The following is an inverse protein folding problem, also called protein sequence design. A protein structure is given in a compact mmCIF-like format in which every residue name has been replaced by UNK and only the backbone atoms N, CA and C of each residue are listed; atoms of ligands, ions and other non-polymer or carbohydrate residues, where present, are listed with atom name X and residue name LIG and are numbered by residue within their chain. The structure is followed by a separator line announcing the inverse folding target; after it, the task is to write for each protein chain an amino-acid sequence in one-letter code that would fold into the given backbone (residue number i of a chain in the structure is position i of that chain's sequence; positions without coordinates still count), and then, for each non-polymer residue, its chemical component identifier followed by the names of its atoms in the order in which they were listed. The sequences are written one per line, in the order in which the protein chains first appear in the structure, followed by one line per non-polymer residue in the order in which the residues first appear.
data_IF_973009715594
#
_entry.id   IF_973009715594
#
_cell.length_a   1.000
_cell.length_b   1.000
_cell.length_c   1.000
_cell.angle_alpha   90.00
_cell.angle_beta   90.00
_cell.angle_gamma   90.00
#
_symmetry.space_group_name_H-M   'P 1'
#
loop_
_entity.id
_entity.type
_entity.pdbx_description
1 polymer ?
#
# COMPACT_ATOMS: atom_id res chain seq x y z
N UNK A 1 -17.08 13.50 23.38
CA UNK A 1 -17.38 14.56 22.98
C UNK A 1 -18.15 15.30 23.72
N UNK A 2 -18.71 16.19 23.50
CA UNK A 2 -19.93 17.05 23.65
C UNK A 2 -21.20 16.70 22.73
N UNK A 3 -22.59 16.07 22.95
CA UNK A 3 -23.52 15.66 22.30
C UNK A 3 -23.99 17.02 20.58
N UNK A 4 -23.28 17.93 21.05
CA UNK A 4 -23.48 19.40 20.13
C UNK A 4 -22.63 19.22 18.84
N UNK A 5 -21.26 19.28 19.23
CA UNK A 5 -20.53 18.82 18.29
C UNK A 5 -20.53 17.12 17.65
N UNK A 6 -20.94 16.03 18.18
CA UNK A 6 -21.29 15.39 17.32
C UNK A 6 -22.54 15.00 16.43
N UNK A 7 -23.49 16.06 16.74
CA UNK A 7 -24.72 16.59 15.63
C UNK A 7 -24.29 17.48 14.58
N UNK A 8 -23.41 18.21 15.14
CA UNK A 8 -23.03 19.03 13.92
C UNK A 8 -22.05 18.40 12.76
N UNK A 9 -20.91 17.63 13.33
CA UNK A 9 -20.75 16.26 12.69
C UNK A 9 -21.45 15.62 11.53
N UNK A 10 -22.41 15.34 12.43
CA UNK A 10 -23.01 14.50 11.12
C UNK A 10 -24.15 14.90 11.00
N UNK A 11 -23.91 16.17 10.60
CA UNK A 11 -25.40 17.28 9.88
C UNK A 11 -24.93 16.74 8.34
N UNK A 12 -26.17 16.26 7.66
CA UNK A 12 -26.15 15.54 6.37
C UNK A 12 -26.02 13.77 6.16
N UNK A 13 -25.56 12.92 7.18
CA UNK A 13 -25.39 11.81 7.40
C UNK A 13 -26.80 11.05 7.09
N UNK A 14 -27.52 11.62 7.82
CA UNK A 14 -29.10 10.78 7.59
C UNK A 14 -29.73 11.08 6.25
N UNK A 15 -29.57 12.56 5.27
CA UNK A 15 -29.62 12.71 3.50
C UNK A 15 -28.92 11.34 2.92
N UNK A 16 -27.70 11.13 3.25
CA UNK A 16 -27.16 10.17 2.48
C UNK A 16 -27.43 8.96 2.84
N UNK A 17 -27.18 8.21 4.19
CA UNK A 17 -28.12 6.63 4.66
C UNK A 17 -29.24 6.41 3.86
N UNK A 18 -30.31 7.70 4.04
CA UNK A 18 -31.75 7.14 3.52
C UNK A 18 -31.03 7.56 1.32
N UNK A 19 -30.87 7.97 1.13
CA UNK A 19 -30.02 7.90 -0.47
C UNK A 19 -29.34 6.32 -0.77
N UNK A 20 -28.55 5.69 0.39
CA UNK A 20 -27.49 4.49 0.37
C UNK A 20 -29.16 3.09 0.51
N UNK A 21 -29.90 3.60 1.40
CA UNK A 21 -30.85 2.53 1.73
C UNK A 21 -32.13 2.30 0.85
N UNK A 22 -32.00 3.43 0.05
CA UNK A 22 -33.51 3.26 -1.23
C UNK A 22 -32.64 2.90 -2.58
N UNK A 23 -31.44 2.94 -2.59
CA UNK A 23 -30.45 2.09 -4.04
C UNK A 23 -30.61 0.28 -3.12
N UNK A 24 -30.47 0.47 -1.78
CA UNK A 24 -30.30 -1.18 -1.39
C UNK A 24 -31.86 -1.55 -1.75
N UNK A 25 -32.77 -0.95 -1.50
CA UNK A 25 -34.40 -1.25 -1.70
C UNK A 25 -34.34 -1.61 -3.22
N UNK A 26 -33.79 -0.94 -3.78
CA UNK A 26 -33.90 -0.81 -5.73
C UNK A 26 -33.42 -2.09 -6.32
N UNK A 27 -32.44 -2.58 -5.57
CA UNK A 27 -31.60 -3.33 -6.08
C UNK A 27 -32.50 -4.80 -5.57
N UNK A 28 -33.07 -4.87 -4.47
CA UNK A 28 -33.71 -5.38 -3.76
C UNK A 28 -35.03 -6.23 -4.76
N UNK A 29 -35.48 -4.91 -5.60
CA UNK A 29 -36.56 -5.03 -5.86
C UNK A 29 -36.30 -5.96 -7.47
N UNK A 30 -35.20 -5.78 -7.67
CA UNK A 30 -35.02 -6.04 -9.57
C UNK A 30 -34.26 -7.66 -9.25
N UNK A 31 -33.78 -8.26 -7.92
CA UNK A 31 -32.70 -9.29 -7.72
C UNK A 31 -33.51 -10.57 -8.42
N UNK A 32 -35.06 -10.72 -8.28
CA UNK A 32 -35.21 -12.07 -9.09
C UNK A 32 -35.43 -12.09 -10.85
N UNK A 33 -35.02 -10.94 -11.23
CA UNK A 33 -34.76 -11.04 -12.83
C UNK A 33 -33.55 -11.13 -12.64
N UNK A 34 -32.17 -11.24 -12.29
CA UNK A 34 -31.06 -11.42 -12.15
C UNK A 34 -30.99 -12.94 -11.65
N UNK A 35 -31.25 -13.43 -10.70
CA UNK A 35 -31.72 -14.89 -10.13
C UNK A 35 -32.31 -15.69 -11.37
N UNK A 36 -33.42 -15.48 -12.25
CA UNK A 36 -33.65 -16.12 -13.07
C UNK A 36 -32.80 -15.76 -14.68
N UNK A 37 -31.66 -15.16 -14.63
CA UNK A 37 -31.00 -15.59 -15.62
C UNK A 37 -29.86 -16.67 -15.66
N UNK A 38 -29.51 -17.42 -16.89
CA UNK A 38 -28.84 -18.55 -16.99
C UNK A 38 -27.32 -17.13 -16.81
N UNK A 39 -25.98 -18.14 -16.55
CA UNK A 39 -24.84 -17.34 -16.56
C UNK A 39 -24.17 -16.99 -17.58
N UNK A 40 -24.91 -17.20 -18.54
CA UNK A 40 -24.12 -16.48 -20.11
C UNK A 40 -24.71 -15.51 -20.31
N UNK A 41 -26.32 -15.26 -19.82
CA UNK A 41 -26.93 -14.44 -19.71
C UNK A 41 -26.53 -13.28 -18.74
N UNK A 42 -26.27 -13.57 -17.19
CA UNK A 42 -25.69 -13.14 -16.22
C UNK A 42 -24.28 -12.02 -16.65
N UNK A 43 -23.36 -12.88 -17.44
CA UNK A 43 -22.33 -12.47 -17.73
C UNK A 43 -22.37 -11.51 -19.20
N UNK A 44 -23.40 -11.59 -19.85
CA UNK A 44 -23.52 -10.83 -21.35
C UNK A 44 -23.46 -9.06 -20.79
N UNK A 45 -24.60 -9.21 -19.46
CA UNK A 45 -25.21 -8.12 -18.63
C UNK A 45 -24.09 -6.58 -18.68
N UNK A 46 -22.49 -7.49 -18.71
CA UNK A 46 -21.09 -6.56 -19.00
C UNK A 46 -21.05 -6.09 -20.27
N UNK A 47 -21.44 -6.75 -20.81
CA UNK A 47 -20.72 -5.93 -22.53
C UNK A 47 -22.59 -4.93 -22.72
N UNK A 48 -23.53 -5.13 -21.93
CA UNK A 48 -24.58 -4.59 -22.29
C UNK A 48 -24.37 -3.24 -20.97
N UNK A 49 -23.66 -3.33 -19.98
CA UNK A 49 -23.57 -2.40 -19.49
C UNK A 49 -22.57 -1.24 -20.24
N UNK A 50 -21.97 -2.10 -20.58
CA UNK A 50 -20.34 -1.35 -21.31
C UNK A 50 -20.90 -0.33 -22.70
N UNK A 51 -22.16 -0.93 -23.05
CA UNK A 51 -22.67 -0.51 -24.13
C UNK A 51 -23.78 1.12 -23.99
N UNK A 52 -24.17 0.58 -22.93
CA UNK A 52 -25.13 1.75 -22.43
C UNK A 52 -24.18 3.06 -21.80
N UNK A 53 -23.55 3.04 -21.24
CA UNK A 53 -22.16 3.70 -20.92
C UNK A 53 -21.52 4.24 -21.92
N UNK A 54 -21.51 3.64 -22.78
CA UNK A 54 -20.92 4.41 -24.49
C UNK A 54 -21.77 5.46 -25.07
N UNK A 55 -23.22 4.88 -24.77
CA UNK A 55 -24.16 5.58 -25.11
C UNK A 55 -24.28 6.91 -24.02
N UNK A 56 -24.05 6.81 -23.26
CA UNK A 56 -24.33 7.90 -22.38
C UNK A 56 -24.52 7.56 -20.88
N UNK A 57 -25.26 7.24 -20.68
CA UNK A 57 -25.64 6.43 -19.15
C UNK A 57 -24.54 6.52 -18.65
N UNK A 58 -25.12 7.10 -17.56
CA UNK A 58 -23.39 7.17 -16.27
C UNK A 58 -23.59 6.07 -15.40
N UNK A 59 -22.52 6.00 -15.01
CA UNK A 59 -22.62 4.33 -13.81
C UNK A 59 -23.34 4.83 -12.68
N UNK A 60 -23.97 5.81 -12.15
CA UNK A 60 -24.80 5.81 -11.07
C UNK A 60 -26.04 5.25 -11.52
N UNK A 61 -26.70 5.85 -13.15
CA UNK A 61 -27.69 4.90 -13.26
C UNK A 61 -27.66 3.65 -13.24
N UNK A 62 -26.54 2.97 -14.10
CA UNK A 62 -26.35 1.49 -14.02
C UNK A 62 -26.14 0.62 -12.90
N UNK A 63 -26.24 1.52 -11.57
CA UNK A 63 -25.52 1.10 -10.46
C UNK A 63 -26.46 0.05 -9.71
N UNK A 64 -28.25 -0.06 -10.00
CA UNK A 64 -28.83 -0.93 -9.44
C UNK A 64 -28.47 -2.43 -9.68
N UNK A 65 -28.95 -2.10 -11.56
CA UNK A 65 -28.28 -3.52 -11.81
C UNK A 65 -27.09 -4.12 -12.30
N UNK A 66 -26.30 -3.51 -12.07
CA UNK A 66 -25.06 -4.09 -12.03
C UNK A 66 -24.89 -4.64 -10.56
N UNK A 67 -25.39 -3.65 -9.32
CA UNK A 67 -25.18 -4.71 -8.40
C UNK A 67 -25.95 -5.44 -7.97
N UNK A 68 -27.03 -5.24 -8.59
CA UNK A 68 -27.83 -7.10 -8.58
C UNK A 68 -26.91 -8.00 -9.70
N UNK A 69 -26.69 -8.14 -10.38
CA UNK A 69 -25.43 -9.11 -11.59
C UNK A 69 -24.31 -9.42 -10.51
N UNK A 70 -23.59 -8.60 -9.61
CA UNK A 70 -22.87 -8.96 -9.04
C UNK A 70 -23.16 -9.61 -7.79
N UNK A 71 -24.26 -9.45 -6.99
CA UNK A 71 -25.03 -10.08 -6.03
C UNK A 71 -24.95 -11.52 -6.80
N UNK A 72 -25.34 -11.53 -7.26
CA UNK A 72 -26.41 -13.28 -7.97
C UNK A 72 -24.78 -13.85 -8.61
N UNK A 73 -23.88 -13.27 -8.93
CA UNK A 73 -22.90 -13.70 -9.60
C UNK A 73 -21.60 -13.77 -8.26
N UNK A 74 -21.67 -13.27 -7.11
CA UNK A 74 -21.22 -13.53 -6.24
C UNK A 74 -21.96 -15.14 -5.18
N UNK A 75 -22.98 -15.12 -5.17
CA UNK A 75 -24.00 -15.98 -4.88
C UNK A 75 -23.22 -17.73 -5.37
N UNK A 76 -23.28 -17.34 -6.74
CA UNK A 76 -22.93 -18.28 -8.20
C UNK A 76 -21.56 -19.01 -7.64
N UNK A 77 -20.77 -18.01 -7.88
CA UNK A 77 -18.94 -18.24 -7.40
C UNK A 77 -18.36 -18.27 -6.34
N UNK A 78 -18.85 -18.07 -5.44
CA UNK A 78 -18.17 -17.98 -3.89
C UNK A 78 -19.56 -18.56 -2.72
N UNK A 79 -20.65 -19.15 -3.14
CA UNK A 79 -22.10 -19.22 -2.25
C UNK A 79 -21.92 -17.84 -1.44
N UNK A 80 -21.85 -16.88 -1.52
CA UNK A 80 -22.22 -15.85 -0.91
C UNK A 80 -22.99 -14.51 -1.34
N UNK A 81 -23.96 -14.25 -1.25
CA UNK A 81 -24.98 -13.45 -1.19
C UNK A 81 -24.87 -12.09 -0.39
N UNK A 82 -24.40 -11.03 -0.81
CA UNK A 82 -24.19 -9.76 -0.15
C UNK A 82 -25.83 -9.57 0.56
N UNK A 83 -25.16 -8.84 1.74
CA UNK A 83 -26.48 -8.11 2.56
C UNK A 83 -26.71 -6.95 2.02
N UNK A 84 -27.83 -6.78 2.52
CA UNK A 84 -28.45 -5.30 2.31
C UNK A 84 -27.62 -3.64 2.83
N UNK A 85 -27.05 -4.08 3.88
CA UNK A 85 -25.88 -3.42 4.72
C UNK A 85 -24.35 -2.71 3.74
N UNK A 86 -23.74 -4.42 3.30
CA UNK A 86 -22.62 -4.57 2.03
C UNK A 86 -23.10 -3.77 1.05
N UNK A 87 -24.38 -3.66 0.30
CA UNK A 87 -24.71 -3.19 -0.47
C UNK A 87 -24.53 -1.80 -0.53
N UNK A 88 -25.14 -0.92 0.58
CA UNK A 88 -25.03 0.21 1.33
C UNK A 88 -23.76 0.57 1.61
N UNK A 89 -22.86 -0.03 2.10
CA UNK A 89 -21.42 -0.10 2.05
C UNK A 89 -20.49 0.23 0.80
N UNK A 90 -20.94 -0.44 0.03
CA UNK A 90 -20.83 -0.90 -1.86
C UNK A 90 -21.17 0.69 -2.44
N UNK A 91 -22.45 1.21 -2.21
CA UNK A 91 -22.96 2.15 -2.78
C UNK A 91 -21.94 3.31 -2.38
N UNK A 92 -21.99 3.48 -0.86
CA UNK A 92 -20.75 4.48 0.14
C UNK A 92 -19.69 4.94 -0.96
N UNK A 93 -18.89 3.54 -1.14
CA UNK A 93 -17.51 3.91 -1.86
C UNK A 93 -17.16 4.05 -3.27
N UNK A 94 -18.42 3.81 -3.88
CA UNK A 94 -18.67 4.07 -5.44
C UNK A 94 -19.12 5.91 -5.30
N UNK A 95 -19.83 6.43 -4.47
CA UNK A 95 -19.96 7.78 -4.19
C UNK A 95 -18.87 8.57 -3.52
N UNK A 96 -17.85 8.07 -3.67
CA UNK A 96 -16.46 8.71 -3.07
C UNK A 96 -16.47 9.01 -1.40
N UNK A 97 -17.30 7.96 -0.96
CA UNK A 97 -17.33 7.92 0.44
C UNK A 97 -16.16 6.90 1.36
N UNK A 98 -16.08 7.35 2.83
CA UNK A 98 -15.28 6.13 3.42
C UNK A 98 -16.60 5.05 4.19
N UNK A 99 -16.62 3.63 4.09
CA UNK A 99 -17.71 3.38 4.38
C UNK A 99 -16.34 2.17 5.55
N UNK A 100 -16.95 2.87 6.83
CA UNK A 100 -16.65 1.96 7.89
C UNK A 100 -16.95 0.44 8.08
N UNK A 101 -16.70 -0.44 8.45
CA UNK A 101 -17.32 -1.97 8.72
C UNK A 101 -16.40 -2.63 9.39
N UNK A 102 -16.98 -3.08 10.48
CA UNK A 102 -15.74 -3.74 11.68
C UNK A 102 -15.86 -5.03 10.94
N UNK A 103 -14.12 -6.21 11.93
CA UNK A 103 -13.24 -7.17 10.55
C UNK A 103 -14.65 -7.63 11.29
N UNK A 104 -15.03 -8.55 10.25
CA UNK A 104 -15.89 -9.78 9.86
C UNK A 104 -16.80 -9.47 9.14
N UNK A 105 -17.25 -8.25 8.94
CA UNK A 105 -18.59 -8.07 8.31
C UNK A 105 -18.52 -7.93 6.67
N UNK A 106 -17.67 -8.17 6.22
CA UNK A 106 -17.24 -8.80 5.01
C UNK A 106 -16.60 -7.73 4.01
N UNK A 107 -16.11 -6.84 4.50
CA UNK A 107 -15.49 -5.73 3.72
C UNK A 107 -14.81 -6.34 2.04
N UNK A 108 -13.83 -7.01 2.00
CA UNK A 108 -13.60 -7.34 0.55
C UNK A 108 -15.00 -7.74 -0.06
N UNK A 109 -15.91 -8.59 0.23
CA UNK A 109 -16.90 -8.63 -0.49
C UNK A 109 -17.90 -7.61 -0.83
N UNK A 110 -17.96 -6.53 -0.07
CA UNK A 110 -18.35 -5.38 -0.35
C UNK A 110 -17.60 -4.57 -1.41
N UNK A 111 -16.22 -4.65 -0.89
CA UNK A 111 -15.57 -3.85 -2.45
C UNK A 111 -15.37 -4.50 -3.96
N UNK A 112 -15.87 -5.41 -4.41
CA UNK A 112 -16.50 -6.01 -5.49
C UNK A 112 -17.46 -5.02 -6.20
N UNK A 113 -18.42 -4.90 -5.74
CA UNK A 113 -19.65 -4.38 -6.09
C UNK A 113 -18.84 -2.83 -6.62
N UNK A 114 -18.09 -1.70 -6.41
CA UNK A 114 -18.00 -0.44 -7.00
C UNK A 114 -16.62 -1.13 -7.91
N UNK A 115 -15.88 -1.89 -7.38
CA UNK A 115 -15.03 -2.21 -8.62
C UNK A 115 -15.47 -2.49 -10.03
N UNK A 116 -16.46 -3.62 -10.11
CA UNK A 116 -16.84 -4.18 -10.61
C UNK A 116 -18.13 -2.92 -11.63
N UNK A 117 -18.67 -2.00 -10.97
CA UNK A 117 -19.32 -1.19 -11.42
C UNK A 117 -18.65 -0.04 -12.14
N UNK A 118 -17.40 -0.03 -11.73
CA UNK A 118 -16.59 1.20 -12.47
C UNK A 118 -15.03 0.55 -13.33
N UNK A 119 -15.69 -1.01 -13.56
CA UNK A 119 -14.49 -1.40 -14.29
C UNK A 119 -14.98 -1.23 -15.74
N UNK A 120 -16.56 -0.91 -15.54
CA UNK A 120 -17.72 -0.74 -16.98
C UNK A 120 -16.92 -0.09 -17.92
N UNK A 121 -16.44 1.34 -17.45
CA UNK A 121 -15.89 2.21 -17.81
C UNK A 121 -14.67 1.88 -18.87
N UNK A 122 -14.08 1.11 -18.59
CA UNK A 122 -12.99 0.61 -19.19
C UNK A 122 -11.81 1.29 -18.90
N UNK A 123 -11.81 2.06 -18.11
CA UNK A 123 -10.12 3.03 -17.64
C UNK A 123 -9.23 2.36 -16.64
N UNK A 124 -9.43 1.18 -16.17
CA UNK A 124 -8.53 0.46 -14.83
C UNK A 124 -9.03 0.75 -13.83
N UNK A 125 -9.25 0.06 -12.48
CA UNK A 125 -9.95 0.31 -11.75
C UNK A 125 -8.30 -0.52 -10.68
N UNK A 126 -8.56 0.56 -9.34
CA UNK A 126 -7.26 -0.14 -8.72
C UNK A 126 -7.93 -0.85 -7.29
N UNK A 127 -7.53 -1.92 -7.07
CA UNK A 127 -8.08 -2.15 -5.25
C UNK A 127 -6.62 -2.11 -4.56
N UNK A 128 -5.98 -1.36 -3.64
CA UNK A 128 -5.88 -1.37 -3.31
C UNK A 128 -5.36 -2.05 -1.72
N UNK A 129 -4.10 -2.54 -1.18
CA UNK A 129 -4.45 -3.70 0.16
C UNK A 129 -3.04 -3.08 1.21
N UNK A 130 -3.23 -3.69 2.14
CA UNK A 130 -1.57 -2.85 2.86
C UNK A 130 -0.67 -3.99 2.79
N UNK A 131 -0.73 -5.51 2.43
CA UNK A 131 0.38 -6.31 2.02
C UNK A 131 0.11 -7.11 0.63
N UNK A 132 1.28 -7.95 0.45
CA UNK A 132 1.16 -8.61 -1.21
C UNK A 132 0.54 -10.07 -0.80
N UNK A 133 0.23 -10.60 0.39
CA UNK A 133 -0.42 -11.28 0.91
C UNK A 133 -2.18 -11.56 0.46
N UNK A 134 -2.26 -10.38 0.97
CA UNK A 134 -4.12 -9.75 0.55
C UNK A 134 -4.42 -9.35 -0.90
N UNK A 135 -2.96 -8.63 -1.23
CA UNK A 135 -3.59 -8.27 -2.59
C UNK A 135 -3.54 -9.78 -3.64
N UNK A 136 -2.86 -10.47 -3.49
CA UNK A 136 -2.70 -12.13 -4.48
C UNK A 136 -4.26 -12.36 -3.52
N UNK A 137 -4.23 -12.82 -2.18
CA UNK A 137 -5.85 -13.50 -1.73
C UNK A 137 -6.93 -13.03 -2.29
N UNK A 138 -7.12 -11.74 -2.61
CA UNK A 138 -7.91 -10.89 -2.45
C UNK A 138 -8.57 -11.34 -4.18
N UNK A 139 -7.31 -10.54 -4.93
CA UNK A 139 -7.08 -11.01 -6.60
C UNK A 139 -8.04 -12.16 -6.92
N UNK A 140 -7.11 -13.58 -6.11
CA UNK A 140 -7.60 -14.82 -6.73
C UNK A 140 -9.22 -14.63 -6.21
N UNK A 141 -9.10 -15.12 -4.95
CA UNK A 141 -11.01 -14.84 -4.58
C UNK A 141 -12.14 -14.42 -5.24
N UNK A 142 -12.11 -13.15 -4.86
CA UNK A 142 -12.70 -12.33 -5.57
C UNK A 142 -12.76 -12.00 -6.81
N UNK A 143 -11.47 -12.22 -7.79
CA UNK A 143 -11.48 -12.62 -8.79
C UNK A 143 -12.53 -13.30 -9.19
N UNK A 144 -12.58 -14.37 -8.99
CA UNK A 144 -13.71 -15.61 -9.63
C UNK A 144 -14.72 -14.87 -9.90
N UNK A 145 -15.49 -13.86 -8.95
CA UNK A 145 -17.06 -13.01 -9.70
C UNK A 145 -16.91 -12.10 -10.76
N UNK A 146 -15.13 -11.47 -10.66
CA UNK A 146 -15.12 -10.48 -12.15
C UNK A 146 -14.79 -11.31 -13.18
N UNK A 147 -13.97 -12.09 -12.80
CA UNK A 147 -13.73 -13.47 -14.46
C UNK A 147 -15.01 -13.50 -14.67
N UNK A 148 -16.50 -14.28 -13.89
CA UNK A 148 -17.21 -15.32 -13.86
C UNK A 148 -18.31 -14.40 -15.00
N UNK A 149 -18.04 -12.72 -14.63
CA UNK A 149 -18.78 -11.66 -15.90
C UNK A 149 -17.79 -11.12 -16.09
N UNK A 150 -17.00 -12.23 -17.09
CA UNK A 150 -16.28 -11.38 -17.89
C UNK A 150 -14.92 -9.90 -17.93
N UNK A 151 -14.41 -10.46 -16.79
CA UNK A 151 -13.71 -8.96 -16.80
C UNK A 151 -12.29 -9.51 -16.57
N UNK A 152 -11.20 -9.15 -16.55
CA UNK A 152 -10.04 -9.40 -16.35
C UNK A 152 -9.77 -8.67 -15.02
N UNK A 153 -8.52 -9.59 -14.64
CA UNK A 153 -8.01 -9.41 -13.08
C UNK A 153 -6.40 -9.72 -13.03
N UNK A 154 -5.57 -8.43 -12.85
CA UNK A 154 -4.47 -8.56 -12.46
C UNK A 154 -3.87 -8.22 -11.21
N UNK A 155 -2.73 -8.51 -10.90
CA UNK A 155 -1.93 -8.33 -9.72
C UNK A 155 -1.16 -7.92 -9.72
N UNK A 156 -0.56 -7.01 -8.91
CA UNK A 156 0.81 -6.28 -8.77
C UNK A 156 1.30 -6.23 -7.21
N UNK A 157 3.04 -7.65 -7.74
CA UNK A 157 3.86 -8.00 -6.25
C UNK A 157 4.89 -7.49 -6.55
N UNK A 158 5.41 -7.23 -5.28
CA UNK A 158 6.76 -6.85 -4.72
C UNK A 158 7.90 -7.92 -5.84
N UNK A 159 7.43 -8.94 -5.63
CA UNK A 159 8.24 -10.19 -6.29
C UNK A 159 8.28 -10.41 -8.22
N UNK A 160 7.30 -9.36 -8.59
CA UNK A 160 7.11 -9.47 -9.88
C UNK A 160 8.10 -8.09 -10.44
N UNK A 161 9.53 -8.11 -10.99
CA UNK A 161 9.76 -6.68 -11.07
C UNK A 161 10.28 -6.20 -12.40
N UNK A 162 9.50 -7.62 -13.47
CA UNK A 162 9.82 -6.96 -14.62
C UNK A 162 8.32 -6.24 -15.67
N UNK A 163 8.68 -5.48 -15.90
CA UNK A 163 7.72 -3.88 -16.10
C UNK A 163 6.66 -4.42 -17.41
N UNK A 164 7.35 -5.22 -18.59
CA UNK A 164 6.37 -5.92 -19.34
C UNK A 164 5.59 -6.45 -18.68
N UNK A 165 5.29 -7.83 -18.08
CA UNK A 165 4.25 -8.28 -16.91
C UNK A 165 3.51 -6.90 -16.02
N UNK A 166 4.06 -6.68 -15.34
CA UNK A 166 3.43 -5.52 -14.51
C UNK A 166 2.39 -4.36 -15.36
N UNK A 167 2.73 -3.84 -16.59
CA UNK A 167 2.13 -3.53 -17.68
C UNK A 167 0.70 -4.15 -17.78
N UNK A 168 1.25 -5.45 -18.42
CA UNK A 168 -0.01 -6.65 -18.59
C UNK A 168 -1.02 -6.28 -17.37
N UNK A 169 -0.79 -6.19 -16.28
CA UNK A 169 -1.53 -6.61 -15.13
C UNK A 169 -2.26 -5.31 -15.00
N UNK A 170 -1.91 -4.11 -14.90
CA UNK A 170 -2.03 -2.81 -14.95
C UNK A 170 -3.26 -2.83 -16.32
N UNK A 171 -2.97 -3.22 -17.21
CA UNK A 171 -4.11 -3.25 -18.43
C UNK A 171 -5.35 -3.71 -18.23
N UNK A 172 -5.47 -5.11 -16.79
CA UNK A 172 -6.48 -5.94 -16.63
C UNK A 172 -7.64 -4.64 -16.85
N UNK A 173 -9.14 -5.15 -16.22
CA UNK A 173 -9.92 -4.34 -16.30
C UNK A 173 -9.54 -4.26 -14.07
N UNK A 174 -9.62 -5.03 -13.99
CA UNK A 174 -9.38 -4.55 -12.11
C UNK A 174 -8.33 -4.82 -11.91
N UNK A 175 -7.18 -4.13 -11.07
CA UNK A 175 -5.77 -4.63 -10.77
C UNK A 175 -5.49 -4.29 -9.05
N UNK A 176 -5.21 -5.55 -8.34
CA UNK A 176 -4.91 -5.14 -6.92
C UNK A 176 -3.64 -4.94 -7.05
N UNK A 177 -3.42 -4.66 -5.55
CA UNK A 177 -2.07 -4.18 -5.29
C UNK A 177 -1.80 -3.69 -3.99
N UNK A 178 -0.65 -3.71 -3.47
CA UNK A 178 -0.57 -2.70 -2.35
C UNK A 178 -0.21 -1.42 -2.54
N UNK A 179 -0.04 -0.23 -1.85
CA UNK A 179 -0.39 0.95 -1.83
C UNK A 179 1.16 0.81 -1.90
N UNK A 180 2.29 0.87 -1.77
CA UNK A 180 3.58 0.99 -1.93
C UNK A 180 4.01 0.65 -3.37
N UNK A 181 3.27 -0.72 -3.62
CA UNK A 181 3.31 -1.24 -4.88
C UNK A 181 2.93 -0.42 -6.54
N UNK A 182 1.69 0.23 -6.23
CA UNK A 182 1.20 1.24 -7.10
C UNK A 182 2.26 2.56 -6.67
N UNK A 183 2.35 2.68 -6.04
CA UNK A 183 3.04 4.06 -5.68
C UNK A 183 4.76 4.30 -6.22
N UNK A 184 5.23 3.23 -6.05
CA UNK A 184 6.80 2.40 -6.77
C UNK A 184 6.77 3.15 -7.93
N UNK A 185 5.60 2.04 -8.60
CA UNK A 185 5.26 2.12 -9.96
C UNK A 185 5.40 3.40 -11.07
N UNK A 186 4.11 4.57 -9.71
CA UNK A 186 4.37 5.87 -10.28
C UNK A 186 5.21 6.60 -10.00
N UNK A 187 6.28 6.19 -9.20
CA UNK A 187 7.40 6.71 -8.70
C UNK A 187 8.16 6.43 -10.15
N UNK A 188 8.69 5.47 -10.60
CA UNK A 188 8.97 4.67 -12.05
C UNK A 188 8.54 5.12 -12.91
N UNK A 189 7.28 5.52 -13.94
CA UNK A 189 6.96 5.99 -14.46
C UNK A 189 6.64 7.29 -14.92
N UNK A 190 6.90 8.40 -13.69
CA UNK A 190 7.50 9.34 -13.68
C UNK A 190 9.22 9.92 -14.07
N UNK A 191 10.17 9.01 -13.76
CA UNK A 191 11.65 8.85 -14.37
C UNK A 191 11.35 8.75 -15.47
N UNK A 192 10.20 7.74 -16.50
CA UNK A 192 10.69 7.26 -17.62
C UNK A 192 10.78 8.08 -18.64
N UNK A 193 11.72 8.10 -19.89
CA UNK A 193 11.77 8.77 -20.73
C UNK A 193 11.22 8.39 -22.16
N UNK A 194 10.61 7.26 -21.76
CA UNK A 194 9.61 7.33 -23.33
C UNK A 194 8.36 6.93 -22.49
N UNK A 195 6.90 7.83 -23.05
CA UNK A 195 5.81 6.89 -23.11
C UNK A 195 5.75 5.63 -22.75
N UNK A 196 6.29 4.47 -23.80
CA UNK A 196 5.95 3.06 -23.63
C UNK A 196 6.77 2.49 -22.83
N UNK A 197 7.32 2.82 -21.77
CA UNK A 197 8.49 2.77 -20.32
C UNK A 197 7.27 3.04 -19.85
N UNK A 198 6.48 3.56 -19.37
CA UNK A 198 5.55 3.30 -18.07
C UNK A 198 4.43 2.16 -18.27
N UNK A 199 4.44 1.76 -17.35
CA UNK A 199 3.28 0.81 -16.70
C UNK A 199 2.20 0.70 -16.34
N UNK A 200 1.84 1.66 -15.78
CA UNK A 200 0.54 2.28 -15.70
C UNK A 200 -0.55 3.06 -16.53
N UNK A 201 -1.72 2.88 -15.91
CA UNK A 201 -2.71 3.60 -17.06
C UNK A 201 -2.83 5.25 -16.15
N UNK A 202 -3.81 5.35 -17.05
CA UNK A 202 -4.38 6.66 -15.97
C UNK A 202 -5.40 6.03 -14.22
N UNK A 203 -5.45 7.40 -13.86
CA UNK A 203 -5.65 6.76 -12.45
C UNK A 203 -6.92 7.31 -12.09
N UNK A 204 -8.48 6.16 -12.68
CA UNK A 204 -9.82 6.48 -12.76
C UNK A 204 -10.11 6.56 -11.46
N UNK A 205 -10.00 4.90 -11.15
CA UNK A 205 -11.18 4.76 -9.77
C UNK A 205 -10.29 3.88 -8.97
N UNK A 206 -10.25 3.90 -7.35
CA UNK A 206 -9.47 3.32 -6.45
C UNK A 206 -10.12 3.46 -5.28
N UNK A 207 -10.11 1.83 -4.89
CA UNK A 207 -10.76 1.48 -3.77
C UNK A 207 -9.60 1.14 -2.61
N UNK A 208 -9.65 1.46 -1.77
CA UNK A 208 -7.98 1.58 -0.76
C UNK A 208 -8.71 0.83 0.59
N UNK A 209 -8.72 -0.30 1.00
CA UNK A 209 -8.77 -0.98 2.14
C UNK A 209 -7.85 -0.92 3.21
N UNK A 210 -8.67 -1.01 4.32
CA UNK A 210 -7.45 -0.17 5.93
C UNK A 210 -6.80 1.18 5.35
N UNK A 211 -8.05 2.08 5.11
CA UNK A 211 -7.62 3.61 4.82
C UNK A 211 -6.98 4.21 5.78
N UNK A 212 -7.03 3.53 7.17
CA UNK A 212 -6.39 4.40 8.87
C UNK A 212 -4.70 3.91 8.61
N UNK A 213 -4.49 2.34 8.14
CA UNK A 213 -3.18 2.13 8.45
C UNK A 213 -2.42 2.96 6.89
N UNK A 214 -3.17 2.76 6.00
CA UNK A 214 -2.65 3.28 4.77
C UNK A 214 -2.44 5.02 4.79
N UNK A 215 -3.41 5.91 5.25
CA UNK A 215 -3.48 7.24 4.99
C UNK A 215 -2.93 8.03 6.37
N UNK A 216 -3.30 7.19 7.36
CA UNK A 216 -2.71 7.87 8.94
C UNK A 216 -1.42 7.27 9.39
N UNK A 217 -1.66 5.67 9.62
CA UNK A 217 -0.45 5.64 10.12
C UNK A 217 0.99 5.33 9.43
N UNK A 218 1.41 4.89 7.91
CA UNK A 218 2.06 5.39 6.97
C UNK A 218 1.75 6.53 6.22
N UNK A 219 1.12 7.60 6.34
CA UNK A 219 1.12 8.60 5.99
C UNK A 219 2.25 9.48 5.75
N UNK A 220 3.34 9.00 6.64
CA UNK A 220 4.44 9.83 7.03
C UNK A 220 6.01 9.21 6.35
N UNK A 221 5.76 8.00 5.87
CA UNK A 221 6.71 7.27 5.37
C UNK A 221 6.88 7.45 4.12
N UNK A 222 7.67 8.26 3.32
CA UNK A 222 7.87 7.96 2.12
C UNK A 222 7.90 7.02 1.45
N UNK A 223 7.84 7.36 0.20
CA UNK A 223 8.30 5.88 -0.92
C UNK A 223 9.60 6.42 -1.76
N UNK A 224 10.95 6.03 -1.60
CA UNK A 224 12.38 6.97 -1.73
C UNK A 224 12.46 5.57 -2.98
N UNK A 225 13.19 6.05 -4.33
CA UNK A 225 13.49 5.46 -5.20
C UNK A 225 14.95 5.48 -5.25
N UNK A 226 15.98 5.03 -4.80
CA UNK A 226 17.59 5.53 -4.78
C UNK A 226 18.08 4.71 -5.43
N UNK A 227 18.73 5.14 -6.44
CA UNK A 227 20.52 4.47 -6.90
C UNK A 227 21.63 3.94 -6.18
N UNK A 228 22.61 3.06 -6.68
CA UNK A 228 24.20 3.24 -6.10
C UNK A 228 24.42 4.37 -5.68
N UNK A 229 24.48 4.52 -4.56
CA UNK A 229 25.76 5.99 -4.43
C UNK A 229 27.03 5.44 -4.64
N UNK A 230 27.56 6.82 -4.83
CA UNK A 230 28.87 6.86 -5.76
C UNK A 230 30.48 6.78 -4.48
N UNK A 231 29.49 6.56 -3.26
CA UNK A 231 29.79 6.79 -1.66
C UNK A 231 30.45 5.33 -1.48
N UNK A 232 31.68 5.10 -1.54
CA UNK A 232 33.20 4.51 -1.52
C UNK A 232 32.26 2.72 -0.41
N UNK A 233 31.81 2.14 -0.57
CA UNK A 233 31.79 0.52 0.59
C UNK A 233 33.09 0.52 1.63
N UNK A 234 33.93 1.10 1.50
CA UNK A 234 35.25 1.31 2.00
C UNK A 234 35.01 1.91 3.74
N UNK A 235 34.10 3.52 3.64
CA UNK A 235 33.94 3.91 4.85
C UNK A 235 32.98 3.19 5.67
N UNK A 236 31.58 2.31 5.00
CA UNK A 236 30.70 1.89 5.50
C UNK A 236 31.31 0.99 6.74
N UNK A 237 32.48 0.14 5.93
CA UNK A 237 33.54 -1.00 6.80
C UNK A 237 34.20 -0.71 7.68
N UNK A 238 35.13 0.45 7.63
CA UNK A 238 35.50 0.88 8.75
C UNK A 238 34.90 1.37 9.69
N UNK A 239 33.95 1.65 9.14
CA UNK A 239 32.74 2.74 10.54
C UNK A 239 32.12 1.24 11.53
N UNK A 240 32.24 0.34 10.69
CA UNK A 240 31.27 -1.11 11.22
C UNK A 240 32.39 -1.31 12.19
N UNK A 241 33.88 -1.36 11.69
CA UNK A 241 34.67 -1.11 13.08
C UNK A 241 35.08 -0.56 14.30
N UNK A 242 34.86 0.69 14.02
CA UNK A 242 34.64 1.65 15.04
C UNK A 242 33.57 1.66 15.67
N UNK A 243 32.54 1.50 15.44
CA UNK A 243 31.14 1.24 16.44
C UNK A 243 31.25 0.34 17.55
N UNK A 244 31.80 -1.32 17.21
CA UNK A 244 31.57 -1.59 18.37
C UNK A 244 32.42 -1.24 19.26
N UNK A 245 33.64 -0.59 19.33
CA UNK A 245 34.84 -0.23 20.32
C UNK A 245 34.03 1.13 20.61
N UNK A 246 33.27 1.61 20.24
CA UNK A 246 32.88 2.94 21.12
C UNK A 246 31.74 2.07 22.16
N UNK A 247 31.47 3.15 23.52
CA UNK A 247 30.76 2.46 24.65
C UNK A 247 29.26 3.61 24.73
N UNK A 248 28.51 2.80 24.82
CA UNK A 248 27.18 3.54 24.91
C UNK A 248 26.91 4.16 26.47
N UNK A 249 26.84 5.64 26.86
CA UNK A 249 26.72 5.83 27.80
C UNK A 249 25.26 6.39 28.66
N UNK A 250 25.16 6.70 29.86
CA UNK A 250 23.86 7.39 30.34
C UNK A 250 24.45 8.34 31.44
N UNK A 251 23.45 9.29 31.37
CA UNK A 251 23.61 10.97 32.24
C UNK A 251 25.19 10.94 31.84
N UNK A 252 25.78 11.67 30.65
CA UNK A 252 26.56 12.09 30.33
C UNK A 252 28.55 11.66 30.10
N UNK A 253 28.02 10.16 30.90
CA UNK A 253 29.18 9.48 30.60
C UNK A 253 29.11 8.30 29.46
N UNK A 254 30.48 8.35 28.88
CA UNK A 254 30.50 7.43 27.65
C UNK A 254 30.75 8.14 25.93
N UNK A 255 30.77 7.66 25.25
CA UNK A 255 30.85 8.03 24.08
C UNK A 255 30.06 8.07 23.16
N UNK A 256 28.47 8.09 23.01
CA UNK A 256 27.61 8.34 22.47
C UNK A 256 26.08 7.93 23.54
N UNK A 257 24.99 8.61 23.36
CA UNK A 257 23.99 8.14 23.91
C UNK A 257 22.91 8.10 22.91
N UNK A 258 21.76 7.13 23.14
CA UNK A 258 20.55 6.62 22.58
C UNK A 258 19.35 6.84 22.99
N UNK A 259 18.77 7.46 21.74
CA UNK A 259 16.85 7.90 22.54
C UNK A 259 16.19 6.92 21.39
N UNK A 260 15.86 5.41 22.40
CA UNK A 260 15.49 4.55 21.26
C UNK A 260 13.93 5.18 20.74
N UNK A 261 13.31 5.95 21.66
CA UNK A 261 12.20 6.33 21.33
C UNK A 261 11.97 7.13 20.11
N UNK A 262 12.88 8.05 20.05
CA UNK A 262 12.95 8.80 18.59
C UNK A 262 13.68 8.38 17.57
N UNK A 263 14.49 7.00 18.00
CA UNK A 263 15.52 6.61 17.17
C UNK A 263 16.33 7.38 16.62
N UNK A 264 17.03 8.24 17.30
CA UNK A 264 17.94 8.74 17.18
C UNK A 264 19.47 8.63 18.43
N UNK A 265 20.49 9.15 17.77
CA UNK A 265 22.06 9.24 18.89
C UNK A 265 22.38 10.25 18.79
N UNK A 266 23.46 10.50 20.20
CA UNK A 266 23.84 12.01 20.01
C UNK A 266 25.34 11.46 20.17
N UNK A 267 26.29 11.75 19.71
CA UNK A 267 28.02 11.63 19.65
C UNK A 267 28.36 12.57 20.75
N UNK A 268 29.23 11.91 21.77
CA UNK A 268 29.51 12.64 23.09
C UNK A 268 31.32 12.88 22.78
N UNK A 269 32.11 14.20 23.20
CA UNK A 269 33.00 14.54 22.89
C UNK A 269 33.93 13.61 23.07
N UNK A 270 34.35 12.47 24.15
CA UNK A 270 34.93 11.42 24.17
C UNK A 270 34.64 10.38 22.96
N UNK A 271 33.64 9.86 22.04
CA UNK A 271 33.60 9.13 21.15
C UNK A 271 33.92 9.67 20.12
N UNK A 272 33.89 11.43 19.94
CA UNK A 272 34.53 12.04 18.37
C UNK A 272 36.30 11.81 18.66
N UNK A 273 36.54 12.48 20.02
CA UNK A 273 38.13 12.13 20.26
C UNK A 273 38.57 10.55 19.47
N UNK A 274 37.75 9.07 19.99
CA UNK A 274 38.66 8.27 19.60
C UNK A 274 38.55 7.79 17.92
N UNK A 275 37.30 8.39 17.29
CA UNK A 275 37.07 8.32 16.24
C UNK A 275 38.14 8.99 15.09
N UNK A 276 38.44 10.07 16.11
CA UNK A 276 39.57 11.11 14.85
C UNK A 276 40.82 10.70 15.69
N UNK A 277 41.46 9.81 16.72
CA UNK A 277 42.68 9.22 16.63
C UNK A 277 42.62 7.48 15.93
N UNK A 278 41.67 7.23 15.86
CA UNK A 278 41.42 5.75 15.03
C UNK A 278 42.00 6.32 13.48
N UNK A 279 41.09 7.36 13.01
CA UNK A 279 41.03 7.74 11.57
C UNK A 279 42.29 8.81 11.56
N UNK A 280 43.23 9.32 12.37
CA UNK A 280 44.41 10.16 12.04
C UNK A 280 44.09 11.48 11.64
N UNK A 281 42.94 11.73 12.22
CA UNK A 281 42.49 13.48 11.65
C UNK A 281 42.77 14.53 12.75
N UNK A 282 42.58 15.61 12.64
CA UNK A 282 42.34 16.42 14.06
C UNK A 282 41.11 17.14 13.92
N UNK A 283 40.02 17.41 13.46
CA UNK A 283 38.60 17.37 14.15
C UNK A 283 37.46 16.85 12.41
N UNK A 284 36.40 16.00 12.85
CA UNK A 284 35.69 15.39 12.61
C UNK A 284 34.67 16.29 12.16
N UNK A 285 34.63 17.42 12.41
CA UNK A 285 33.52 18.59 12.24
C UNK A 285 33.92 19.35 10.78
N UNK A 286 35.52 19.16 10.99
CA UNK A 286 35.63 19.76 9.56
C UNK A 286 34.88 19.91 8.14
N UNK A 287 34.61 20.77 7.48
CA UNK A 287 34.15 20.64 6.02
C UNK A 287 34.68 20.06 5.11
N UNK A 288 35.82 18.96 5.03
CA UNK A 288 36.42 17.63 4.28
C UNK A 288 35.99 16.84 5.43
N UNK A 289 35.74 16.56 6.15
CA UNK A 289 34.93 15.53 6.92
C UNK A 289 33.88 15.44 7.92
N UNK A 290 33.18 16.58 6.82
CA UNK A 290 31.82 16.22 7.52
C UNK A 290 30.91 15.15 7.02
N UNK A 291 31.53 14.34 5.38
CA UNK A 291 30.68 13.37 5.50
C UNK A 291 30.89 12.07 6.48
N UNK A 292 32.01 11.60 6.82
CA UNK A 292 32.41 11.12 7.65
C UNK A 292 31.31 10.48 9.03
N UNK A 293 30.87 12.02 9.32
CA UNK A 293 30.08 12.06 10.80
C UNK A 293 28.58 11.06 10.17
N UNK A 294 28.35 10.88 8.98
CA UNK A 294 26.65 10.68 8.87
C UNK A 294 27.23 9.32 8.55
N UNK A 295 28.49 8.62 8.62
CA UNK A 295 28.98 7.08 8.50
C UNK A 295 28.97 7.13 9.51
N UNK A 296 29.46 7.46 10.81
CA UNK A 296 29.60 7.05 11.89
C UNK A 296 27.91 6.82 12.70
N UNK A 297 27.44 8.17 12.40
CA UNK A 297 25.82 8.29 12.95
C UNK A 297 25.10 6.63 12.14
N UNK A 298 25.25 6.52 11.41
CA UNK A 298 24.43 5.15 10.56
C UNK A 298 24.97 4.13 10.99
N UNK A 299 26.31 3.90 11.17
CA UNK A 299 26.98 2.91 12.07
C UNK A 299 26.87 2.62 13.26
N UNK A 300 26.66 3.40 14.22
CA UNK A 300 26.04 3.35 15.83
C UNK A 300 24.56 3.19 15.83
N UNK A 301 23.78 3.89 14.89
CA UNK A 301 22.16 3.14 14.94
C UNK A 301 22.07 1.71 14.38
N UNK A 302 23.25 1.46 13.31
CA UNK A 302 22.66 -0.04 12.41
C UNK A 302 23.50 -1.04 14.07
N UNK A 303 24.12 -0.33 14.51
CA UNK A 303 24.05 -1.25 15.95
C UNK A 303 22.96 -1.26 16.98
N UNK A 304 22.68 -0.33 17.38
CA UNK A 304 22.02 -0.45 18.32
C UNK A 304 20.42 -0.55 18.16
N UNK A 305 20.20 0.56 17.45
CA UNK A 305 18.75 -0.03 16.64
C UNK A 305 18.11 -0.09 15.52
N UNK A 306 19.00 -1.24 15.43
CA UNK A 306 18.52 -2.04 14.21
C UNK A 306 18.97 -3.82 14.62
N UNK A 307 17.94 -4.46 15.34
CA UNK A 307 17.97 -5.47 15.36
C UNK A 307 18.32 -7.03 14.69
N UNK A 308 19.19 -8.09 13.81
CA UNK A 308 18.49 -8.76 13.33
C UNK A 308 17.59 -9.42 14.17
N UNK A 309 16.57 -10.37 12.90
CA UNK A 309 15.75 -11.14 13.52
C UNK A 309 14.41 -10.37 14.16
N UNK A 310 14.47 -9.09 13.84
CA UNK A 310 13.34 -7.81 14.29
C UNK A 310 12.80 -6.87 13.44
N UNK A 311 14.19 -6.41 13.07
CA UNK A 311 14.39 -5.41 11.91
C UNK A 311 14.19 -5.69 10.95
N UNK A 312 15.05 -6.58 10.56
CA UNK A 312 15.87 -7.40 9.26
C UNK A 312 16.32 -8.45 9.68
N UNK A 313 15.90 -9.48 8.43
CA UNK A 313 16.60 -11.22 8.64
C UNK A 313 17.70 -10.98 7.28
N UNK A 314 18.50 -11.68 7.30
CA UNK A 314 19.71 -12.39 6.21
C UNK A 314 19.05 -13.08 5.68
N UNK A 315 18.89 -13.29 4.09
CA UNK A 315 18.78 -14.50 3.48
C UNK A 315 19.45 -13.77 2.43
N UNK A 316 19.86 -15.36 1.64
CA UNK A 316 21.02 -15.34 1.01
C UNK A 316 21.86 -14.24 0.74
N UNK A 317 22.33 -14.03 1.57
CA UNK A 317 23.42 -12.75 1.66
C UNK A 317 23.16 -11.56 1.47
N UNK A 318 22.27 -11.13 1.45
CA UNK A 318 21.08 -10.00 1.20
C UNK A 318 20.57 -9.59 2.36
N UNK A 319 19.95 -8.71 2.81
CA UNK A 319 19.14 -7.77 3.98
C UNK A 319 17.87 -7.34 3.43
N UNK A 320 17.08 -7.77 4.33
CA UNK A 320 15.84 -8.00 3.68
C UNK A 320 15.15 -7.30 5.34
N UNK A 321 14.07 -6.27 4.82
CA UNK A 321 13.65 -5.61 5.58
C UNK A 321 12.14 -6.08 6.45
N UNK A 322 12.37 -6.17 7.98
CA UNK A 322 10.89 -6.49 8.59
C UNK A 322 10.18 -5.59 8.57
N UNK A 323 8.92 -5.67 8.44
CA UNK A 323 7.43 -4.60 8.60
C UNK A 323 7.52 -4.65 10.23
N UNK A 324 7.82 -3.83 10.67
CA UNK A 324 7.41 -3.01 11.84
C UNK A 324 5.91 -3.39 12.36
N UNK A 325 4.89 -3.56 11.81
CA UNK A 325 3.63 -3.70 12.72
C UNK A 325 2.85 -4.81 12.02
N UNK A 326 3.22 -5.82 11.00
CA UNK A 326 2.80 -6.49 9.95
C UNK A 326 3.83 -8.04 10.43
N UNK A 327 5.11 -7.74 10.95
CA UNK A 327 6.25 -8.87 11.09
C UNK A 327 6.53 -9.64 9.38
N UNK A 328 6.01 -9.05 8.17
CA UNK A 328 6.83 -9.47 7.22
C UNK A 328 7.75 -8.98 6.56
N UNK A 329 8.50 -9.90 5.80
CA UNK A 329 9.58 -9.01 4.73
C UNK A 329 9.16 -8.26 3.66
N UNK A 330 9.57 -7.37 3.53
CA UNK A 330 9.52 -6.28 2.13
C UNK A 330 10.19 -6.10 1.24
N UNK A 331 10.05 -7.03 0.62
CA UNK A 331 10.93 -7.32 -0.50
C UNK A 331 10.94 -6.07 -1.41
N UNK A 332 12.56 -5.86 -1.87
CA UNK A 332 12.77 -4.65 -3.34
C UNK A 332 12.77 -3.19 -2.04
N UNK A 333 12.52 -3.38 -0.89
CA UNK A 333 13.18 -2.07 -0.36
C UNK A 333 14.19 -2.30 0.42
N UNK A 334 14.90 -0.99 0.43
CA UNK A 334 16.15 -0.43 1.44
C UNK A 334 16.17 0.55 2.11
N UNK A 335 16.79 0.61 3.45
CA UNK A 335 16.86 1.59 4.44
C UNK A 335 17.42 2.73 3.51
N UNK A 336 17.03 3.77 3.82
CA UNK A 336 17.40 5.39 2.84
C UNK A 336 18.77 5.78 4.03
N UNK A 337 19.39 6.58 3.27
CA UNK A 337 20.49 7.51 3.74
C UNK A 337 22.09 6.94 4.16
N UNK A 338 22.30 5.47 3.31
CA UNK A 338 22.79 5.17 4.05
C UNK A 338 22.92 3.89 4.89
N UNK A 339 21.67 4.33 5.52
CA UNK A 339 21.41 3.03 6.75
C UNK A 339 21.32 1.69 6.17
N UNK A 340 21.01 1.33 5.13
CA UNK A 340 21.06 0.08 4.59
C UNK A 340 22.94 -0.27 4.54
N UNK A 341 23.62 0.35 3.73
CA UNK A 341 24.63 0.35 3.55
C UNK A 341 25.37 -0.17 5.43
N UNK A 342 24.71 0.79 6.19
CA UNK A 342 25.67 0.70 7.22
C UNK A 342 25.37 -0.46 8.20
N UNK A 343 24.09 -1.66 8.06
CA UNK A 343 23.30 -2.85 8.57
C UNK A 343 24.31 -3.82 7.49
N UNK A 344 24.61 -3.87 6.54
CA UNK A 344 25.61 -4.56 5.18
C UNK A 344 26.53 -5.01 6.20
N UNK A 345 27.11 -3.66 6.38
CA UNK A 345 29.01 -3.57 6.45
C UNK A 345 28.72 -4.29 8.32
N UNK A 346 28.08 -4.15 9.19
CA UNK A 346 27.86 -4.64 10.41
C UNK A 346 27.70 -6.42 10.67
#
# INVERSE_FOLDING_TARGET
MPPIIDSVLRAGEGRLLRKLKRISEQINSIEDDFVAMSDAELRAMTDEFRQRYADGETLDDLLPEAFATVREAAKRTLGQRAFDVQLMGAAALHLGNIAEMKTGEGKTLTGVFPAYLNAIAGRGVHVVTVNDYLAKRDSEWMGRVHRFLGLSVGVILGSEPDPPTRRKQYHADITYGTNNEFGFDYLRDNMAWQLEDCVQREHFYAIVDEVDSILIDEARTPLIISGPAEQSPRWYQEFAKIAPRLRRGEDGEGDYEVDEKKKTIGIMESGVQKVEDWLGIDNLYDAVNTPLVSFLNNSIKAKELYKKDKDYVVMNGEILIVDEFTGRILHGRRYNEGMHQAIEAK
#
